data_IF_713094445524
#
_entry.id   IF_713094445524
#
_cell.length_a   1.000
_cell.length_b   1.000
_cell.length_c   1.000
_cell.angle_alpha   90.00
_cell.angle_beta   90.00
_cell.angle_gamma   90.00
#
_symmetry.space_group_name_H-M   'P 1'
#
loop_
_entity.id
_entity.type
_entity.pdbx_description
1 polymer ?
#
# COMPACT_ATOMS: atom_id res chain seq x y z
N UNK A 1 -28.53 -21.14 -4.37
CA UNK A 1 -27.55 -19.66 -4.71
C UNK A 1 -28.72 -18.45 -4.65
N UNK A 2 -28.56 -17.84 -3.42
CA UNK A 2 -29.50 -16.92 -3.47
C UNK A 2 -29.78 -15.84 -4.53
N UNK A 3 -30.09 -15.12 -5.50
CA UNK A 3 -29.98 -14.73 -6.17
C UNK A 3 -30.71 -13.15 -5.96
N UNK A 4 -29.31 -12.55 -5.15
CA UNK A 4 -29.70 -11.08 -5.34
C UNK A 4 -29.63 -10.20 -6.38
N UNK A 5 -31.22 -9.58 -6.37
CA UNK A 5 -31.49 -9.18 -7.96
C UNK A 5 -31.09 -7.74 -7.81
N UNK A 6 -29.86 -7.15 -6.51
CA UNK A 6 -29.13 -5.89 -7.00
C UNK A 6 -27.97 -5.75 -5.90
N UNK A 7 -26.78 -6.96 -5.80
CA UNK A 7 -25.62 -6.77 -4.70
C UNK A 7 -25.36 -5.80 -4.34
N UNK A 8 -24.89 -4.64 -5.60
CA UNK A 8 -23.84 -3.78 -5.11
C UNK A 8 -23.09 -3.77 -5.64
N UNK A 9 -22.48 -5.11 -5.74
CA UNK A 9 -21.17 -5.60 -6.00
C UNK A 9 -20.82 -6.52 -7.33
N UNK A 10 -20.28 -6.45 -8.03
CA UNK A 10 -19.82 -7.20 -9.67
C UNK A 10 -18.65 -8.16 -9.03
N UNK A 11 -18.62 -9.06 -9.18
CA UNK A 11 -17.43 -10.12 -9.07
C UNK A 11 -16.72 -9.86 -10.45
N UNK A 12 -15.90 -10.14 -10.70
CA UNK A 12 -14.96 -9.93 -11.78
C UNK A 12 -15.07 -11.97 -12.05
N UNK A 13 -15.47 -12.68 -12.82
CA UNK A 13 -15.33 -14.12 -13.16
C UNK A 13 -14.23 -14.48 -14.56
N UNK A 14 -13.23 -13.61 -14.75
CA UNK A 14 -12.52 -13.44 -16.06
C UNK A 14 -10.92 -15.02 -15.68
N UNK A 15 -10.14 -15.02 -16.68
CA UNK A 15 -9.26 -16.02 -16.74
C UNK A 15 -8.52 -15.99 -15.12
N UNK A 16 -8.22 -17.15 -14.75
CA UNK A 16 -7.07 -16.99 -13.74
C UNK A 16 -5.62 -16.45 -14.07
N UNK A 17 -5.12 -15.59 -13.34
CA UNK A 17 -3.99 -15.00 -13.32
C UNK A 17 -2.66 -15.82 -12.53
N UNK A 18 -1.69 -16.41 -13.78
CA UNK A 18 -1.25 -17.42 -12.82
C UNK A 18 0.29 -16.91 -12.04
N UNK A 19 0.62 -17.67 -11.65
CA UNK A 19 2.19 -16.99 -10.62
C UNK A 19 2.92 -16.58 -11.48
N UNK A 20 2.96 -17.48 -12.52
CA UNK A 20 4.36 -17.46 -13.46
C UNK A 20 4.09 -16.17 -14.59
N UNK A 21 2.48 -15.57 -14.77
CA UNK A 21 2.84 -14.18 -15.48
C UNK A 21 2.60 -12.88 -14.72
N UNK A 22 4.33 -12.64 -14.98
CA UNK A 22 4.70 -11.44 -14.49
C UNK A 22 3.69 -10.23 -15.03
N UNK A 23 3.26 -10.23 -16.06
CA UNK A 23 2.51 -8.91 -16.87
C UNK A 23 1.42 -9.26 -16.02
N UNK A 24 0.50 -10.23 -15.90
CA UNK A 24 -1.00 -9.75 -15.94
C UNK A 24 -0.85 -10.04 -14.03
N UNK A 25 0.23 -10.04 -13.62
CA UNK A 25 0.22 -9.94 -11.70
C UNK A 25 0.50 -8.66 -11.64
N UNK A 26 1.49 -8.10 -12.29
CA UNK A 26 1.79 -6.60 -12.82
C UNK A 26 0.67 -5.47 -12.87
N UNK A 27 0.17 -5.77 -14.12
CA UNK A 27 -1.38 -5.34 -14.22
C UNK A 27 -2.69 -5.07 -13.05
N UNK A 28 -2.60 -6.76 -12.23
CA UNK A 28 -3.25 -6.85 -11.16
C UNK A 28 -2.78 -5.68 -9.69
N UNK A 29 -1.72 -5.86 -9.29
CA UNK A 29 -0.63 -4.98 -9.02
C UNK A 29 -1.37 -3.33 -8.63
N UNK A 30 -0.97 -2.95 -10.45
CA UNK A 30 -1.43 -1.64 -10.47
C UNK A 30 -3.07 -1.44 -10.30
N UNK A 31 -3.51 -1.95 -10.80
CA UNK A 31 -5.40 -1.88 -9.73
C UNK A 31 -5.24 -1.96 -8.76
N UNK A 32 -4.48 -2.89 -7.67
CA UNK A 32 -4.81 -2.92 -6.58
C UNK A 32 -4.30 -1.74 -5.99
N UNK A 33 -2.70 -1.85 -6.07
CA UNK A 33 -2.56 -0.64 -5.67
C UNK A 33 -2.84 0.77 -6.23
N UNK A 34 -3.36 0.95 -7.15
CA UNK A 34 -4.23 2.30 -7.88
C UNK A 34 -4.62 3.08 -6.70
N UNK A 35 -4.07 4.59 -6.82
CA UNK A 35 -4.39 5.51 -5.59
C UNK A 35 -6.04 6.04 -6.83
N UNK A 36 -6.73 6.19 -5.53
CA UNK A 36 -7.78 6.54 -5.96
C UNK A 36 -8.08 7.82 -6.76
N UNK A 37 -6.99 8.68 -6.72
CA UNK A 37 -6.81 9.99 -7.64
C UNK A 37 -5.78 9.62 -8.69
N UNK A 38 -5.78 10.97 -9.36
CA UNK A 38 -5.05 10.88 -11.15
C UNK A 38 -4.19 12.35 -10.88
N UNK A 39 -3.16 12.61 -10.44
CA UNK A 39 -2.30 13.89 -10.74
C UNK A 39 -2.72 14.15 -12.03
N UNK A 40 -2.45 13.81 -12.99
CA UNK A 40 -2.71 14.27 -14.58
C UNK A 40 -3.84 15.10 -14.48
N UNK A 41 -4.63 14.98 -13.48
CA UNK A 41 -6.10 15.72 -13.61
C UNK A 41 -6.45 16.76 -12.40
N UNK A 42 -4.88 17.44 -11.75
CA UNK A 42 -4.82 18.39 -10.99
C UNK A 42 -4.24 19.33 -11.45
N UNK A 43 -4.66 20.09 -11.41
CA UNK A 43 -3.69 21.69 -11.46
C UNK A 43 -4.03 22.37 -10.13
N UNK A 44 -2.93 23.09 -9.70
CA UNK A 44 -2.58 23.36 -8.53
C UNK A 44 -2.54 24.99 -9.03
N UNK A 45 -2.70 26.08 -8.13
CA UNK A 45 -3.23 27.62 -8.28
C UNK A 45 -2.81 27.67 -6.88
N UNK A 46 -1.32 28.49 -7.39
CA UNK A 46 -0.60 29.40 -6.15
C UNK A 46 -1.27 30.27 -5.38
N UNK A 47 -1.01 30.83 -4.38
CA UNK A 47 -1.84 32.27 -3.80
C UNK A 47 -1.46 33.25 -4.58
N UNK A 48 -0.51 33.79 -5.38
CA UNK A 48 -0.50 35.30 -6.16
C UNK A 48 -1.56 35.12 -7.39
N UNK A 49 -1.82 34.04 -7.91
CA UNK A 49 -2.88 33.42 -9.03
C UNK A 49 -4.40 33.11 -8.46
N UNK A 50 -4.86 33.25 -7.29
CA UNK A 50 -5.45 33.10 -6.46
C UNK A 50 -6.50 34.56 -6.24
N UNK A 51 -7.49 35.07 -6.42
CA UNK A 51 -8.47 36.36 -6.18
C UNK A 51 -8.20 36.46 -4.99
N UNK A 52 -8.07 35.38 -3.92
CA UNK A 52 -8.76 35.71 -2.68
C UNK A 52 -6.99 35.49 -1.40
N UNK A 53 -6.26 35.16 -2.08
CA UNK A 53 -5.20 34.74 -2.03
C UNK A 53 -4.88 33.84 -1.27
N UNK A 54 -5.20 32.66 -1.30
CA UNK A 54 -5.26 31.08 -1.15
C UNK A 54 -4.91 30.31 -2.05
N UNK A 55 -3.68 29.44 -1.95
CA UNK A 55 -3.42 28.41 -3.10
C UNK A 55 -4.94 27.57 -2.72
N UNK A 56 -5.33 27.36 -4.16
CA UNK A 56 -5.83 26.36 -4.45
C UNK A 56 -6.09 24.87 -5.25
N UNK A 57 -6.65 23.95 -5.47
CA UNK A 57 -6.22 22.95 -6.04
C UNK A 57 -7.71 22.62 -7.16
N UNK A 58 -7.40 22.83 -8.39
CA UNK A 58 -8.52 22.03 -9.22
C UNK A 58 -8.51 20.75 -9.71
N UNK A 59 -9.75 19.86 -9.17
CA UNK A 59 -9.57 18.57 -9.98
C UNK A 59 -10.59 18.30 -10.79
N UNK A 60 -10.37 17.84 -11.83
CA UNK A 60 -11.34 17.26 -12.59
C UNK A 60 -11.80 15.73 -13.14
N UNK A 61 -13.08 15.24 -13.57
CA UNK A 61 -13.53 14.57 -13.56
C UNK A 61 -12.62 13.20 -14.77
N UNK A 62 -12.89 12.34 -14.63
CA UNK A 62 -12.15 11.33 -15.48
C UNK A 62 -12.85 11.22 -16.78
N UNK A 63 -13.94 11.86 -17.38
CA UNK A 63 -14.56 12.41 -18.20
C UNK A 63 -14.64 13.70 -18.81
N UNK A 64 -13.93 14.55 -18.24
CA UNK A 64 -13.41 15.75 -18.45
C UNK A 64 -14.57 16.83 -17.88
N UNK A 65 -16.08 16.35 -17.82
CA UNK A 65 -17.06 16.72 -17.97
C UNK A 65 -17.34 17.64 -17.08
N UNK A 66 -16.64 17.55 -15.36
CA UNK A 66 -16.54 18.33 -14.20
C UNK A 66 -15.76 18.63 -13.93
N UNK A 67 -15.47 19.83 -12.74
CA UNK A 67 -13.93 19.93 -12.21
C UNK A 67 -14.74 20.59 -10.52
N UNK A 68 -13.61 19.91 -9.91
CA UNK A 68 -13.82 20.86 -8.36
C UNK A 68 -13.05 21.26 -8.17
N UNK A 69 -13.00 23.08 -7.53
CA UNK A 69 -12.06 23.43 -6.60
C UNK A 69 -11.97 23.27 -5.45
N UNK A 70 -10.67 23.22 -4.73
CA UNK A 70 -10.65 23.07 -3.30
C UNK A 70 -9.72 24.38 -2.67
N UNK A 71 -9.75 24.47 -2.08
CA UNK A 71 -8.79 25.44 -1.05
C UNK A 71 -7.65 23.99 -1.09
N UNK A 72 -6.14 24.52 -0.97
CA UNK A 72 -4.93 23.11 -1.30
C UNK A 72 -5.08 22.51 0.27
N UNK A 73 -5.14 23.09 1.51
CA UNK A 73 -5.31 22.82 2.83
C UNK A 73 -6.46 21.55 3.10
N UNK A 74 -7.79 21.83 2.30
CA UNK A 74 -8.82 21.27 2.05
C UNK A 74 -8.63 20.01 1.24
N UNK A 75 -8.21 19.82 0.31
CA UNK A 75 -8.19 19.37 -0.30
C UNK A 75 -6.78 18.17 -0.24
N UNK A 76 -5.79 18.08 0.62
CA UNK A 76 -4.39 17.64 1.81
C UNK A 76 -5.76 17.04 2.81
N UNK A 77 -6.27 17.83 3.34
CA UNK A 77 -7.56 17.18 4.76
C UNK A 77 -8.29 16.33 3.98
N UNK A 78 -8.63 15.84 2.91
CA UNK A 78 -9.45 15.18 2.07
C UNK A 78 -8.62 13.92 1.56
N UNK A 79 -7.58 13.99 0.99
CA UNK A 79 -6.42 13.28 0.83
C UNK A 79 -5.83 12.48 1.45
N UNK A 80 -5.80 12.54 3.18
CA UNK A 80 -5.33 12.28 4.52
C UNK A 80 -6.17 11.29 4.43
N UNK A 81 -7.61 11.49 4.59
CA UNK A 81 -8.95 10.59 5.02
C UNK A 81 -9.02 9.26 4.34
N UNK A 82 -8.02 9.02 3.25
CA UNK A 82 -7.67 7.40 2.44
C UNK A 82 -6.59 7.29 3.60
N UNK A 83 -5.74 8.23 4.27
CA UNK A 83 -4.71 6.72 4.87
C UNK A 83 -5.43 6.67 6.26
N UNK A 84 -4.88 5.24 6.96
CA UNK A 84 -6.10 4.31 7.36
C UNK A 84 -5.33 4.52 9.22
N UNK A 85 -6.21 4.88 9.99
CA UNK A 85 -6.11 5.03 11.42
C UNK A 85 -4.32 4.38 11.78
N UNK A 86 -3.71 4.70 12.84
CA UNK A 86 -2.97 3.60 13.55
C UNK A 86 -3.36 2.43 13.76
N UNK A 87 -2.75 1.19 13.21
CA UNK A 87 -3.51 -0.20 13.80
C UNK A 87 -4.99 -0.62 13.38
N UNK A 88 -5.51 0.62 12.28
CA UNK A 88 -6.27 0.05 11.71
C UNK A 88 -6.39 -0.92 11.12
N UNK A 89 -7.07 -2.23 10.67
CA UNK A 89 -7.13 -3.40 9.71
C UNK A 89 -8.14 -2.99 8.84
N UNK A 90 -6.63 -2.59 7.70
CA UNK A 90 -6.75 -2.61 6.23
C UNK A 90 -7.14 -3.78 5.33
N UNK A 91 -7.32 -5.15 6.00
CA UNK A 91 -7.60 -6.44 5.37
C UNK A 91 -8.42 -7.34 6.24
N UNK A 92 -9.81 -7.26 5.80
CA UNK A 92 -10.90 -8.52 7.00
C UNK A 92 -10.65 -9.47 6.42
N UNK A 93 -10.70 -10.75 6.88
CA UNK A 93 -10.52 -12.18 5.98
C UNK A 93 -11.79 -12.71 6.62
N UNK A 94 -12.55 -13.31 5.92
CA UNK A 94 -13.93 -13.61 6.09
C UNK A 94 -14.05 -15.45 5.84
N UNK A 95 -15.50 -15.80 6.55
CA UNK A 95 -15.45 -17.23 6.31
C UNK A 95 -14.34 -18.50 5.98
N UNK A 96 -13.89 -18.70 5.45
CA UNK A 96 -12.79 -19.76 5.43
C UNK A 96 -11.20 -19.34 5.25
N UNK A 97 -11.22 -18.12 5.17
CA UNK A 97 -10.30 -17.28 5.53
C UNK A 97 -10.32 -16.50 6.69
N UNK A 98 -11.30 -16.43 7.54
CA UNK A 98 -10.85 -15.70 8.79
C UNK A 98 -10.37 -16.67 10.05
N UNK A 99 -9.30 -15.70 11.16
CA UNK A 99 -8.59 -15.77 11.64
C UNK A 99 -9.10 -17.29 12.64
N UNK A 100 -10.77 -17.08 12.76
CA UNK A 100 -11.73 -18.13 13.50
C UNK A 100 -11.66 -19.12 12.80
N UNK A 101 -11.75 -19.33 11.68
CA UNK A 101 -11.71 -20.43 10.92
C UNK A 101 -10.79 -21.40 10.92
N UNK A 102 -9.38 -20.31 10.83
CA UNK A 102 -7.97 -20.89 10.97
C UNK A 102 -7.75 -21.74 11.86
N UNK A 103 -8.52 -20.65 12.75
CA UNK A 103 -7.78 -21.02 14.34
C UNK A 103 -8.51 -22.34 14.94
N UNK A 104 -9.77 -22.84 14.61
CA UNK A 104 -10.77 -24.17 14.54
C UNK A 104 -9.94 -25.09 13.91
N UNK A 105 -9.12 -25.00 12.77
CA UNK A 105 -8.59 -25.62 11.79
C UNK A 105 -7.39 -26.36 12.22
N UNK A 106 -6.31 -25.52 13.09
CA UNK A 106 -5.39 -25.76 13.91
C UNK A 106 -5.14 -25.97 14.93
N UNK A 107 -6.54 -25.97 15.64
CA UNK A 107 -6.80 -26.79 16.87
C UNK A 107 -7.66 -28.48 16.44
N UNK A 108 -7.94 -28.50 15.34
CA UNK A 108 -8.17 -30.09 15.10
C UNK A 108 -7.19 -31.15 14.76
N UNK A 109 -5.83 -30.36 14.39
CA UNK A 109 -4.85 -30.90 13.72
C UNK A 109 -5.28 -31.22 12.00
N UNK A 110 -6.09 -30.26 11.48
CA UNK A 110 -6.04 -30.06 10.15
C UNK A 110 -5.12 -29.40 9.46
N UNK A 111 -4.40 -29.64 8.95
CA UNK A 111 -3.63 -28.96 8.18
C UNK A 111 -4.30 -27.75 7.79
N UNK A 112 -3.80 -26.44 7.30
CA UNK A 112 -4.22 -25.76 7.75
C UNK A 112 -3.70 -25.20 5.85
N UNK A 113 -3.63 -26.33 4.63
CA UNK A 113 -3.93 -25.98 3.52
C UNK A 113 -4.45 -25.25 3.11
N UNK A 114 -4.08 -23.78 3.50
CA UNK A 114 -4.30 -22.67 2.73
C UNK A 114 -3.55 -22.71 1.65
N UNK A 115 -3.50 -22.53 0.41
CA UNK A 115 -2.37 -22.33 -0.38
C UNK A 115 -1.87 -21.01 -0.16
N UNK A 116 -0.18 -21.07 -0.19
CA UNK A 116 0.16 -19.74 -0.25
C UNK A 116 0.10 -19.35 -1.79
N UNK A 117 -1.04 -18.39 -1.66
CA UNK A 117 -1.13 -17.89 -3.53
C UNK A 117 0.31 -17.47 -4.01
N UNK A 118 1.52 -17.49 -3.31
CA UNK A 118 2.64 -16.86 -3.79
C UNK A 118 3.28 -18.51 -3.22
N UNK A 119 4.34 -18.77 -3.73
CA UNK A 119 5.01 -19.79 -3.13
C UNK A 119 6.50 -18.20 -3.35
N UNK A 120 7.13 -18.53 -2.40
CA UNK A 120 8.44 -17.07 -2.38
C UNK A 120 9.59 -17.84 -2.38
N UNK A 121 10.40 -17.99 -3.44
CA UNK A 121 12.08 -18.45 -3.26
C UNK A 121 12.55 -18.30 -2.14
N UNK A 122 12.26 -17.12 -1.36
CA UNK A 122 12.73 -16.61 -0.12
C UNK A 122 12.33 -17.79 1.08
N UNK A 123 13.16 -18.19 1.65
CA UNK A 123 12.62 -18.76 2.86
C UNK A 123 11.98 -17.54 3.87
N UNK A 124 11.31 -18.07 4.53
CA UNK A 124 10.23 -17.13 5.62
C UNK A 124 11.61 -16.29 6.76
N UNK A 125 12.47 -16.68 6.38
CA UNK A 125 13.44 -15.71 7.21
C UNK A 125 14.15 -14.83 6.96
N UNK A 126 14.67 -15.07 5.52
CA UNK A 126 14.85 -14.10 4.15
C UNK A 126 13.77 -12.94 3.83
N UNK A 127 12.75 -13.54 3.97
CA UNK A 127 11.41 -12.47 4.00
C UNK A 127 11.88 -11.88 4.98
N UNK A 128 11.43 -12.37 5.95
CA UNK A 128 11.51 -11.22 7.69
C UNK A 128 12.48 -10.12 7.83
N UNK A 129 13.41 -10.52 6.89
CA UNK A 129 15.11 -9.59 7.39
C UNK A 129 15.28 -8.39 6.04
N UNK A 130 14.46 -8.45 5.46
CA UNK A 130 14.79 -7.10 4.19
C UNK A 130 14.04 -6.24 4.51
N UNK A 131 14.31 -5.55 5.81
CA UNK A 131 13.91 -4.13 5.78
C UNK A 131 14.88 -3.40 4.65
N UNK A 132 16.41 -3.78 4.33
CA UNK A 132 16.84 -2.58 3.73
C UNK A 132 16.48 -2.93 2.21
N UNK A 133 16.08 -3.93 1.48
CA UNK A 133 15.13 -4.38 0.78
C UNK A 133 14.22 -3.22 0.66
N UNK A 134 13.34 -3.33 1.09
CA UNK A 134 11.68 -2.39 1.76
C UNK A 134 11.93 -1.08 1.76
N UNK A 135 13.20 -0.30 2.28
CA UNK A 135 13.77 0.96 2.43
C UNK A 135 14.45 1.54 0.69
N UNK A 136 14.99 0.07 0.18
CA UNK A 136 15.68 0.09 -1.22
C UNK A 136 14.66 0.77 -2.14
N UNK A 137 13.40 0.12 -2.40
CA UNK A 137 11.89 -0.08 -2.96
C UNK A 137 11.53 0.99 -2.85
N UNK A 138 11.17 1.38 -1.37
CA UNK A 138 10.26 2.82 -1.29
C UNK A 138 10.96 3.86 -1.30
N UNK A 139 11.93 4.02 -1.24
CA UNK A 139 12.81 5.18 -1.15
C UNK A 139 14.05 5.16 -2.10
N UNK A 140 13.93 4.35 -2.74
CA UNK A 140 14.93 4.15 -4.12
C UNK A 140 16.21 4.48 -3.48
N UNK A 141 16.74 4.30 -2.03
CA UNK A 141 18.05 4.22 -1.55
C UNK A 141 18.61 2.72 -0.78
N UNK A 142 19.61 2.38 -1.18
CA UNK A 142 20.06 1.00 -0.39
C UNK A 142 20.75 1.53 0.89
N UNK A 143 20.20 1.49 2.02
CA UNK A 143 20.84 1.49 3.21
C UNK A 143 22.23 0.77 4.00
N UNK A 144 22.64 -0.19 2.52
CA UNK A 144 23.49 -0.78 2.52
C UNK A 144 24.79 0.09 2.39
N UNK A 145 24.65 0.56 1.29
CA UNK A 145 25.83 1.02 0.63
C UNK A 145 26.22 2.56 1.53
N UNK A 146 27.18 2.84 1.13
CA UNK A 146 28.08 4.07 1.61
C UNK A 146 27.76 4.97 1.10
N UNK A 147 27.12 6.33 1.29
CA UNK A 147 26.97 7.35 0.36
C UNK A 147 27.80 8.32 -0.73
N UNK A 148 29.40 8.10 0.88
CA UNK A 148 30.50 8.42 0.60
C UNK A 148 31.56 7.80 -0.31
N UNK A 149 31.90 6.45 -0.14
CA UNK A 149 32.46 5.33 -0.66
C UNK A 149 31.99 4.48 -1.24
N UNK A 150 30.47 4.47 -2.01
CA UNK A 150 30.09 3.26 -2.62
C UNK A 150 30.08 1.88 -1.94
N UNK A 151 31.08 1.76 -0.96
CA UNK A 151 31.16 0.61 -0.71
C UNK A 151 30.34 -0.49 0.67
N UNK A 152 30.09 -1.41 0.51
CA UNK A 152 29.08 -2.71 1.37
C UNK A 152 29.36 -2.42 2.93
N UNK A 153 28.03 -2.08 3.62
CA UNK A 153 28.11 -1.66 4.99
C UNK A 153 27.15 -2.97 5.49
N UNK A 154 27.40 -3.18 6.86
CA UNK A 154 26.99 -4.28 7.52
C UNK A 154 26.32 -3.28 8.68
N UNK A 155 25.15 -3.98 9.25
CA UNK A 155 24.73 -3.63 10.74
C UNK A 155 25.47 -4.48 11.84
N UNK A 156 26.05 -3.18 12.71
CA UNK A 156 26.60 -3.63 13.35
C UNK A 156 25.88 -4.13 14.81
N UNK A 157 24.89 -2.93 15.19
CA UNK A 157 23.56 -2.83 16.31
C UNK A 157 22.76 -1.71 15.77
N UNK A 158 21.53 -2.27 16.66
CA UNK A 158 20.24 -1.60 16.67
C UNK A 158 20.30 -0.99 18.02
N UNK A 159 20.08 0.00 17.73
CA UNK A 159 19.69 0.73 19.40
C UNK A 159 18.79 0.94 19.75
N UNK A 160 17.94 0.98 20.70
CA UNK A 160 16.23 0.66 21.10
C UNK A 160 16.33 1.81 22.03
N UNK A 161 17.46 1.80 22.99
CA UNK A 161 17.59 2.88 23.98
C UNK A 161 17.14 4.19 23.12
N UNK A 162 16.28 5.05 24.09
CA UNK A 162 15.46 6.31 23.72
C UNK A 162 16.56 7.87 23.78
N UNK A 163 17.20 7.32 25.72
CA UNK A 163 18.65 8.32 25.99
C UNK A 163 19.95 7.87 25.14
N UNK A 164 20.26 6.57 24.88
CA UNK A 164 21.55 6.50 23.94
C UNK A 164 21.24 7.39 22.57
N UNK A 165 20.09 6.62 21.71
CA UNK A 165 19.67 8.04 21.00
C UNK A 165 19.64 8.94 20.89
N UNK A 166 19.55 9.89 21.92
CA UNK A 166 19.52 11.04 22.02
C UNK A 166 21.37 11.65 22.26
N UNK A 167 22.04 10.92 22.51
CA UNK A 167 23.22 10.86 22.53
C UNK A 167 23.65 10.76 21.41
N UNK A 168 23.60 10.33 20.39
CA UNK A 168 24.43 10.36 19.21
C UNK A 168 23.86 10.96 17.75
N UNK A 169 21.90 10.88 17.83
CA UNK A 169 21.50 12.28 17.10
C UNK A 169 21.58 13.55 17.12
#
# INVERSE_FOLDING_TARGET
MVSWRHSGFNVYCGPAIWPHDENSLENLAHYIIRAAFSQERMTYVTEDKSPDGIAKVIYQSKDGKTSKTFDALDWLAQLTTHIPGKNEQMVRYYGYYSNKSRGLRRQADKEDDVPALIDSDLSGKEFRQNWARLIQKIYTVNPLICPKCQGDMRVISVIEDAEVIRKIL
#
